data_IF_135688137093
#
_entry.id   IF_135688137093
#
_cell.length_a   1.000
_cell.length_b   1.000
_cell.length_c   1.000
_cell.angle_alpha   90.00
_cell.angle_beta   90.00
_cell.angle_gamma   90.00
#
_symmetry.space_group_name_H-M   'P 1'
#
loop_
_entity.id
_entity.type
_entity.pdbx_description
1 polymer ?
#
# COMPACT_ATOMS: atom_id res chain seq x y z
N UNK A 1 13.47 -6.15 -26.84
CA UNK A 1 11.85 -6.75 -26.56
C UNK A 1 11.45 -5.86 -25.56
N UNK A 2 10.44 -5.14 -25.39
CA UNK A 2 9.88 -4.18 -24.11
C UNK A 2 8.55 -4.51 -24.29
N UNK A 3 8.44 -5.12 -22.63
CA UNK A 3 7.48 -6.07 -22.55
C UNK A 3 6.42 -4.82 -22.30
N UNK A 4 5.24 -4.69 -23.19
CA UNK A 4 4.41 -3.31 -23.31
C UNK A 4 3.26 -4.25 -22.02
N UNK A 5 3.48 -4.03 -20.63
CA UNK A 5 2.21 -4.37 -19.38
C UNK A 5 0.81 -3.33 -20.28
N UNK A 6 0.41 -4.62 -20.45
CA UNK A 6 -0.94 -3.78 -20.47
C UNK A 6 -2.06 -3.46 -19.08
N UNK A 7 -2.43 -2.25 -19.17
CA UNK A 7 -2.62 -1.80 -17.80
C UNK A 7 -4.35 -2.55 -17.35
N UNK A 8 -4.41 -2.92 -16.25
CA UNK A 8 -5.82 -4.12 -16.39
C UNK A 8 -7.17 -2.78 -15.91
N UNK A 9 -6.65 -1.51 -15.53
CA UNK A 9 -8.30 -0.84 -15.49
C UNK A 9 -8.65 -0.56 -16.44
N UNK A 10 -10.08 0.01 -16.42
CA UNK A 10 -10.75 0.35 -17.72
C UNK A 10 -10.19 1.81 -17.99
N UNK A 11 -9.93 2.50 -19.06
CA UNK A 11 -9.13 3.39 -19.83
C UNK A 11 -10.58 4.53 -19.49
N UNK A 12 -9.51 5.97 -18.85
CA UNK A 12 -10.51 7.02 -18.20
C UNK A 12 -11.37 7.67 -19.63
N UNK A 13 -12.43 8.45 -20.12
CA UNK A 13 -12.67 8.91 -21.05
C UNK A 13 -11.96 10.07 -21.35
N UNK A 14 -11.48 10.70 -22.63
CA UNK A 14 -10.45 11.29 -22.84
C UNK A 14 -10.92 12.69 -22.28
N UNK A 15 -12.52 12.97 -22.30
CA UNK A 15 -13.10 14.25 -22.12
C UNK A 15 -13.02 14.71 -20.45
N UNK A 16 -12.38 13.81 -19.36
CA UNK A 16 -12.42 14.02 -18.19
C UNK A 16 -11.02 14.92 -18.04
N UNK A 17 -10.07 14.13 -18.29
CA UNK A 17 -8.84 15.20 -18.00
C UNK A 17 -7.30 13.96 -18.95
N UNK A 18 -7.26 15.00 -20.05
CA UNK A 18 -6.08 14.81 -20.87
C UNK A 18 -5.25 14.10 -20.68
N UNK A 19 -4.69 15.19 -19.16
CA UNK A 19 -3.55 14.75 -18.83
C UNK A 19 -3.43 13.43 -18.25
N UNK A 20 -4.01 12.97 -17.13
CA UNK A 20 -4.82 11.53 -17.15
C UNK A 20 -4.15 10.61 -17.92
N UNK A 21 -5.81 10.63 -19.08
CA UNK A 21 -5.15 9.83 -19.99
C UNK A 21 -3.74 9.55 -20.64
N UNK A 22 -3.04 10.89 -21.01
CA UNK A 22 -1.62 10.59 -21.41
C UNK A 22 -0.88 9.78 -20.41
N UNK A 23 -0.89 10.18 -19.24
CA UNK A 23 -0.29 9.37 -18.31
C UNK A 23 -0.63 7.71 -18.26
N UNK A 24 -1.81 7.55 -18.30
CA UNK A 24 -2.05 6.25 -18.73
C UNK A 24 -1.79 5.44 -19.89
N UNK A 25 -1.52 6.22 -20.99
CA UNK A 25 -1.23 5.85 -22.26
C UNK A 25 0.53 5.56 -21.92
N UNK A 26 1.09 6.26 -21.92
CA UNK A 26 2.73 6.80 -21.79
C UNK A 26 3.51 6.00 -20.67
N UNK A 27 3.15 5.98 -19.51
CA UNK A 27 3.51 4.94 -18.26
C UNK A 27 3.99 3.55 -18.81
N UNK A 28 5.34 3.88 -18.89
CA UNK A 28 5.95 2.30 -19.08
C UNK A 28 6.49 2.20 -17.55
N UNK A 29 5.78 1.35 -16.93
CA UNK A 29 5.93 0.17 -15.90
C UNK A 29 7.71 -0.38 -16.14
N UNK A 30 8.57 0.29 -15.43
CA UNK A 30 9.72 -0.45 -15.32
C UNK A 30 9.84 -1.51 -15.24
N UNK A 31 10.53 -2.12 -15.91
CA UNK A 31 10.98 -3.73 -15.75
C UNK A 31 11.56 -3.57 -14.45
N UNK A 32 12.30 -3.06 -13.60
CA UNK A 32 12.50 -3.10 -11.98
C UNK A 32 10.62 -2.93 -10.84
N UNK A 33 10.25 -2.27 -11.54
CA UNK A 33 8.92 -2.15 -11.02
C UNK A 33 7.97 -2.95 -11.04
N UNK A 34 7.53 -3.09 -12.47
CA UNK A 34 7.08 -4.57 -12.36
C UNK A 34 7.72 -6.04 -11.76
N UNK A 35 8.47 -5.96 -12.07
CA UNK A 35 9.28 -7.11 -10.85
C UNK A 35 9.09 -7.18 -10.08
N UNK A 36 8.79 -5.92 -9.38
CA UNK A 36 8.83 -5.58 -7.48
C UNK A 36 7.42 -5.53 -7.27
N UNK A 37 7.03 -5.83 -7.94
CA UNK A 37 5.57 -5.73 -8.10
C UNK A 37 4.85 -6.71 -8.29
N UNK A 38 5.05 -7.68 -9.53
CA UNK A 38 4.67 -9.29 -9.43
C UNK A 38 4.98 -9.80 -8.02
N UNK A 39 6.86 -9.93 -7.89
CA UNK A 39 7.19 -10.43 -6.77
C UNK A 39 6.31 -10.24 -5.53
N UNK A 40 5.65 -9.14 -5.06
CA UNK A 40 4.76 -8.80 -4.03
C UNK A 40 3.50 -9.29 -4.44
N UNK A 41 3.03 -9.41 -5.36
CA UNK A 41 1.42 -10.29 -5.64
C UNK A 41 1.92 -11.59 -5.35
N UNK A 42 2.74 -12.20 -6.30
CA UNK A 42 3.24 -13.86 -5.79
C UNK A 42 3.83 -14.39 -4.35
N UNK A 43 3.87 -13.34 -3.64
CA UNK A 43 4.63 -13.54 -2.24
C UNK A 43 2.80 -13.53 -1.48
N UNK A 44 2.43 -12.37 -1.55
CA UNK A 44 1.31 -12.10 -1.16
C UNK A 44 0.09 -13.48 -1.19
N UNK A 45 0.15 -13.90 -2.45
CA UNK A 45 -0.82 -14.59 -3.23
C UNK A 45 0.02 -16.00 -2.51
N UNK A 46 0.82 -16.30 -2.49
CA UNK A 46 1.22 -17.89 -1.87
C UNK A 46 0.96 -17.73 -0.07
N UNK A 47 1.28 -16.82 0.83
CA UNK A 47 0.92 -16.38 2.45
C UNK A 47 -0.02 -16.29 2.11
N UNK A 48 -1.46 -15.79 1.38
CA UNK A 48 -2.57 -15.68 2.01
C UNK A 48 -3.65 -17.17 1.74
N UNK A 49 -3.25 -17.66 0.64
CA UNK A 49 -3.49 -19.24 0.64
C UNK A 49 -2.94 -19.80 1.70
N UNK A 50 -1.91 -19.84 2.17
CA UNK A 50 -0.98 -20.47 3.58
C UNK A 50 -1.75 -20.25 4.33
N UNK A 51 -2.59 -19.33 4.82
CA UNK A 51 -3.38 -18.83 5.88
C UNK A 51 -4.64 -19.06 5.93
N UNK A 52 -4.99 -19.26 4.51
CA UNK A 52 -6.54 -19.84 4.37
C UNK A 52 -7.00 -21.69 4.17
N UNK A 53 -5.69 -21.80 3.91
CA UNK A 53 -5.68 -23.38 4.08
C UNK A 53 -4.79 -23.94 5.51
N UNK A 54 -4.91 -23.01 6.27
CA UNK A 54 -5.07 -23.50 7.70
C UNK A 54 -5.80 -23.56 8.78
N UNK A 55 -6.19 -24.90 9.12
CA UNK A 55 -7.79 -25.08 9.53
C UNK A 55 -7.57 -23.82 11.07
N UNK A 56 -8.88 -23.22 11.00
CA UNK A 56 -9.51 -22.28 12.29
C UNK A 56 -10.62 -22.88 12.76
N UNK A 57 -11.06 -23.95 12.48
CA UNK A 57 -12.50 -24.62 13.26
C UNK A 57 -12.24 -25.12 14.79
N UNK A 58 -13.56 -25.06 15.73
CA UNK A 58 -13.04 -25.27 17.04
C UNK A 58 -13.09 -27.00 16.77
N UNK A 59 -12.79 -27.69 15.71
CA UNK A 59 -12.69 -29.24 15.75
C UNK A 59 -11.20 -29.63 15.14
N UNK A 60 -10.49 -28.83 15.59
CA UNK A 60 -9.25 -29.22 15.22
C UNK A 60 -8.42 -30.21 15.91
N UNK A 61 -8.55 -31.42 15.64
CA UNK A 61 -7.93 -32.73 16.77
C UNK A 61 -6.76 -32.61 16.88
N UNK A 62 -6.23 -31.90 16.02
CA UNK A 62 -4.89 -31.54 16.28
C UNK A 62 -4.49 -30.31 17.60
N UNK A 63 -3.61 -30.12 18.56
CA UNK A 63 -3.38 -29.00 19.56
C UNK A 63 -2.30 -27.94 18.50
N UNK A 64 -3.15 -27.04 17.58
CA UNK A 64 -2.22 -26.06 17.14
C UNK A 64 -1.33 -25.03 17.93
N UNK A 65 0.04 -25.15 17.53
CA UNK A 65 0.91 -24.41 18.34
C UNK A 65 0.34 -22.95 18.36
N UNK A 66 0.34 -22.06 19.41
CA UNK A 66 -0.21 -20.65 19.50
C UNK A 66 0.64 -19.99 18.28
N UNK A 67 1.93 -20.18 17.90
CA UNK A 67 2.26 -19.74 16.40
C UNK A 67 1.27 -19.86 15.34
N UNK A 68 1.09 -20.70 15.28
CA UNK A 68 0.12 -21.57 14.06
C UNK A 68 -1.30 -20.53 14.13
N UNK A 69 -1.67 -20.15 15.35
CA UNK A 69 -2.89 -19.35 15.55
C UNK A 69 -2.57 -17.88 15.10
N UNK A 70 -1.53 -17.19 15.13
CA UNK A 70 -0.77 -16.31 15.27
C UNK A 70 -0.65 -15.66 13.86
N UNK A 71 -0.28 -16.77 12.91
CA UNK A 71 -0.07 -16.78 11.38
C UNK A 71 -0.76 -15.83 10.82
N UNK A 72 -2.27 -16.28 10.34
CA UNK A 72 -2.74 -15.22 9.54
C UNK A 72 -2.83 -13.91 10.13
N UNK A 73 -2.77 -13.19 11.46
CA UNK A 73 -2.71 -12.14 11.52
C UNK A 73 -1.41 -11.81 10.73
N UNK A 74 -0.11 -11.96 11.59
CA UNK A 74 1.26 -11.63 11.43
C UNK A 74 0.79 -11.67 10.28
N UNK A 75 1.20 -12.62 8.79
CA UNK A 75 1.30 -12.36 7.61
C UNK A 75 0.09 -11.31 7.33
N UNK A 76 -0.97 -10.83 7.55
CA UNK A 76 -1.73 -9.78 7.17
C UNK A 76 -1.06 -8.39 7.47
N UNK A 77 -1.09 -8.47 8.53
CA UNK A 77 -0.01 -7.02 9.18
C UNK A 77 1.50 -6.48 8.20
N UNK A 78 2.16 -7.87 8.08
CA UNK A 78 3.09 -7.84 7.14
C UNK A 78 3.14 -7.24 5.30
N UNK A 79 1.72 -7.69 5.39
CA UNK A 79 1.90 -7.67 4.19
C UNK A 79 1.14 -6.21 3.07
N UNK A 80 0.60 -5.30 4.65
CA UNK A 80 0.52 -4.47 4.37
C UNK A 80 1.93 -3.57 4.63
N UNK A 81 2.11 -3.55 5.62
CA UNK A 81 3.61 -3.17 6.02
C UNK A 81 4.67 -3.07 4.41
N UNK A 82 4.79 -4.54 4.03
CA UNK A 82 5.35 -4.42 2.68
C UNK A 82 5.03 -3.88 1.57
N UNK A 83 3.75 -3.38 1.59
CA UNK A 83 2.82 -3.16 0.54
C UNK A 83 3.36 -1.98 0.33
N UNK A 84 3.06 -0.90 1.74
CA UNK A 84 2.65 0.95 1.88
C UNK A 84 4.23 0.88 1.43
N UNK A 85 5.74 0.22 2.21
CA UNK A 85 6.90 0.34 1.67
C UNK A 85 6.99 0.63 0.21
N UNK A 86 6.52 -0.25 -0.61
CA UNK A 86 6.59 -0.67 -2.14
C UNK A 86 5.86 0.55 -2.67
N UNK A 87 5.00 0.48 -1.97
CA UNK A 87 4.41 2.38 -2.70
C UNK A 87 4.73 3.44 -2.28
N UNK A 88 5.76 3.41 -1.24
CA UNK A 88 6.16 5.00 -0.87
C UNK A 88 7.51 4.76 -2.21
N UNK A 89 7.99 4.01 -1.86
CA UNK A 89 8.82 3.74 -3.01
C UNK A 89 8.70 3.94 -4.82
N UNK A 90 7.95 3.13 -5.02
CA UNK A 90 6.88 3.67 -6.43
C UNK A 90 7.06 5.10 -6.63
N UNK A 91 6.21 5.51 -5.53
CA UNK A 91 5.71 6.86 -5.88
C UNK A 91 6.94 8.10 -5.91
N UNK A 92 8.03 7.81 -5.65
CA UNK A 92 9.01 8.63 -5.26
C UNK A 92 9.43 8.47 -6.95
N UNK A 93 9.78 7.26 -7.28
CA UNK A 93 10.74 7.00 -8.40
C UNK A 93 10.03 6.89 -9.84
N UNK A 94 8.53 6.95 -9.48
CA UNK A 94 7.76 7.71 -10.90
C UNK A 94 8.18 9.16 -11.24
N UNK A 95 8.64 10.18 -10.04
CA UNK A 95 8.66 11.32 -10.35
C UNK A 95 9.73 11.84 -10.80
N UNK A 96 10.72 10.68 -9.90
CA UNK A 96 12.54 11.18 -10.49
C UNK A 96 12.32 10.56 -11.75
N UNK A 97 12.10 9.34 -12.41
CA UNK A 97 12.25 8.93 -13.65
C UNK A 97 11.44 10.14 -14.93
N UNK A 98 10.42 10.88 -14.55
CA UNK A 98 9.89 12.09 -15.03
C UNK A 98 10.73 12.93 -15.19
N UNK A 99 11.30 13.17 -13.96
CA UNK A 99 12.17 14.34 -14.19
C UNK A 99 13.98 14.29 -15.12
N UNK A 100 14.20 13.22 -15.39
CA UNK A 100 15.54 12.84 -15.84
C UNK A 100 14.60 12.80 -17.43
N UNK A 101 13.98 12.00 -17.21
CA UNK A 101 13.53 12.43 -18.94
C UNK A 101 13.07 13.83 -19.46
N UNK A 102 12.84 15.35 -18.65
CA UNK A 102 12.78 16.17 -19.25
C UNK A 102 11.14 16.40 -19.20
N UNK A 103 10.25 15.32 -18.99
CA UNK A 103 8.79 15.83 -19.22
C UNK A 103 8.23 16.66 -18.71
N UNK A 104 9.03 17.31 -17.29
CA UNK A 104 8.54 18.31 -16.26
C UNK A 104 8.42 19.83 -17.13
N UNK A 105 9.10 19.56 -17.78
CA UNK A 105 9.74 21.49 -18.19
C UNK A 105 8.40 21.30 -19.61
N UNK A 106 8.71 20.39 -20.17
CA UNK A 106 7.34 19.88 -21.47
C UNK A 106 5.90 20.11 -20.37
N UNK A 107 5.65 19.92 -19.47
CA UNK A 107 4.23 20.08 -18.76
C UNK A 107 4.17 21.28 -18.62
N UNK A 108 5.64 21.95 -17.80
CA UNK A 108 4.63 23.51 -17.26
C UNK A 108 4.51 24.30 -18.45
N UNK A 109 5.22 24.11 -19.48
CA UNK A 109 4.82 25.22 -20.76
C UNK A 109 3.46 24.59 -21.78
N UNK A 110 2.57 23.56 -21.42
CA UNK A 110 1.46 23.59 -21.85
C UNK A 110 0.15 24.44 -20.73
N UNK A 111 -0.40 25.14 -21.29
CA UNK A 111 -1.41 26.33 -21.00
C UNK A 111 -1.97 25.17 -20.18
N UNK A 112 -1.91 24.24 -19.18
CA UNK A 112 -2.82 23.57 -17.92
C UNK A 112 -2.96 24.07 -16.76
N UNK A 113 -3.72 24.79 -16.22
CA UNK A 113 -3.70 24.93 -14.38
C UNK A 113 -2.89 23.74 -13.69
N UNK A 114 -1.95 24.39 -12.66
CA UNK A 114 -1.17 23.70 -11.97
C UNK A 114 -1.62 22.10 -11.22
N UNK A 115 -2.78 22.36 -10.80
CA UNK A 115 -3.71 21.81 -9.56
C UNK A 115 -4.01 20.65 -10.88
N UNK A 116 -3.94 20.41 -11.60
CA UNK A 116 -5.01 19.23 -12.68
C UNK A 116 -3.99 18.43 -12.74
N UNK A 117 -2.35 19.00 -12.68
CA UNK A 117 -1.37 18.57 -13.37
C UNK A 117 -0.99 17.26 -12.35
N UNK A 118 -0.97 18.24 -10.60
CA UNK A 118 -1.05 17.26 -9.36
C UNK A 118 -2.06 16.57 -9.35
N UNK A 119 -3.01 16.90 -9.31
CA UNK A 119 -4.29 15.50 -9.36
C UNK A 119 -4.22 14.11 -10.38
N UNK A 120 -4.11 14.60 -11.68
CA UNK A 120 -3.79 13.50 -12.23
C UNK A 120 -2.69 12.47 -12.24
N UNK A 121 -1.16 13.27 -11.55
CA UNK A 121 -0.19 12.67 -11.35
C UNK A 121 -0.57 12.03 -9.81
N UNK A 122 -1.25 12.39 -8.65
CA UNK A 122 -1.60 11.64 -7.67
C UNK A 122 -2.53 10.50 -7.43
N UNK A 123 -3.55 10.68 -8.56
CA UNK A 123 -4.01 9.43 -8.77
C UNK A 123 -3.56 8.62 -9.69
N UNK A 124 -3.05 8.94 -10.61
CA UNK A 124 -1.76 7.73 -11.47
C UNK A 124 -1.37 7.19 -10.74
N UNK A 125 -0.84 7.61 -9.67
CA UNK A 125 0.01 6.85 -8.55
C UNK A 125 -0.37 6.04 -7.39
N UNK A 126 -1.91 6.40 -6.78
CA UNK A 126 -3.01 6.07 -5.86
C UNK A 126 -3.34 5.00 -6.81
N UNK A 127 -3.86 5.09 -7.94
CA UNK A 127 -4.43 3.50 -8.42
C UNK A 127 -3.25 2.62 -7.94
N UNK A 128 -1.96 2.44 -7.81
CA UNK A 128 -1.30 1.47 -7.17
C UNK A 128 -1.76 0.69 -5.81
N UNK A 129 -2.49 2.06 -5.60
CA UNK A 129 -2.62 1.52 -3.83
C UNK A 129 -4.00 0.04 -4.11
N UNK A 130 -5.10 0.00 -4.93
CA UNK A 130 -6.13 -0.92 -5.37
C UNK A 130 -5.52 -2.75 -5.22
N UNK A 131 -4.81 -2.69 -6.23
CA UNK A 131 -4.61 -4.00 -5.53
C UNK A 131 -3.77 -4.55 -4.33
N UNK A 132 -3.01 -3.46 -3.79
CA UNK A 132 -2.20 -3.39 -2.33
C UNK A 132 -3.43 -3.85 -0.95
N UNK A 133 -5.10 -3.25 -1.34
CA UNK A 133 -5.84 -3.13 -0.50
C UNK A 133 -6.57 -4.34 -0.95
N UNK A 134 -6.47 -4.62 -2.16
CA UNK A 134 -7.22 -6.07 -2.57
C UNK A 134 -6.90 -7.78 -1.47
N UNK A 135 -5.72 -8.08 -1.60
CA UNK A 135 -4.94 -8.60 -0.90
C UNK A 135 -5.42 -8.99 0.37
N UNK A 136 -4.98 -8.15 1.07
CA UNK A 136 -5.43 -7.98 2.78
C UNK A 136 -6.78 -7.89 3.16
N UNK A 137 -7.33 -7.89 2.06
CA UNK A 137 -8.74 -7.47 2.28
C UNK A 137 -9.93 -9.09 2.12
N UNK A 138 -9.29 -9.59 1.18
CA UNK A 138 -9.67 -10.70 0.66
C UNK A 138 -8.92 -11.84 1.65
N UNK A 139 -7.86 -11.52 2.30
CA UNK A 139 -7.78 -12.28 3.18
C UNK A 139 -8.82 -12.25 4.52
N UNK A 140 -9.03 -11.45 4.77
CA UNK A 140 -9.96 -11.22 6.10
C UNK A 140 -11.32 -11.76 5.72
N UNK A 141 -11.28 -11.09 4.62
CA UNK A 141 -12.76 -12.39 3.63
C UNK A 141 -12.70 -13.38 3.97
N UNK A 142 -11.70 -14.20 3.73
CA UNK A 142 -11.61 -15.75 3.52
C UNK A 142 -11.46 -16.25 5.56
N UNK A 143 -10.90 -15.25 5.99
CA UNK A 143 -10.66 -15.68 7.96
C UNK A 143 -12.52 -15.26 8.23
N UNK A 144 -13.12 -14.77 7.70
CA UNK A 144 -14.71 -14.08 8.27
C UNK A 144 -15.49 -15.48 8.50
N UNK A 145 -15.59 -15.82 9.90
CA UNK A 145 -16.67 -16.63 10.19
C UNK A 145 -18.58 -16.93 9.13
N UNK A 146 -18.33 -17.62 8.53
CA UNK A 146 -19.45 -17.62 7.71
C UNK A 146 -20.97 -17.40 8.14
N UNK A 147 -20.99 -16.15 8.20
CA UNK A 147 -22.22 -15.26 8.64
C UNK A 147 -22.19 -13.68 8.68
N UNK A 148 -20.36 -13.02 8.63
CA UNK A 148 -20.96 -11.49 8.55
C UNK A 148 -19.41 -10.41 9.15
N UNK A 149 -18.49 -10.56 8.47
CA UNK A 149 -17.55 -9.74 8.57
C UNK A 149 -17.17 -8.73 7.81
N UNK A 150 -17.88 -8.34 6.96
CA UNK A 150 -18.28 -7.64 6.11
C UNK A 150 -17.41 -6.12 6.29
N UNK A 151 -18.05 -5.65 7.89
CA UNK A 151 -17.88 -4.64 8.45
C UNK A 151 -16.11 -4.44 8.84
N UNK A 152 -15.84 -5.26 9.32
CA UNK A 152 -14.29 -5.45 9.42
C UNK A 152 -13.28 -5.48 8.21
N UNK A 153 -13.48 -5.95 7.04
CA UNK A 153 -13.47 -5.82 5.60
C UNK A 153 -13.47 -4.64 5.39
N UNK A 154 -14.66 -3.86 5.12
CA UNK A 154 -14.92 -2.36 4.93
C UNK A 154 -13.66 -1.66 5.37
N UNK A 155 -13.93 -1.72 6.75
CA UNK A 155 -12.86 -0.62 7.94
C UNK A 155 -11.66 -0.90 7.29
N UNK A 156 -10.93 -2.54 7.25
CA UNK A 156 -9.58 -3.00 6.53
C UNK A 156 -9.24 -2.12 5.01
N UNK A 157 -9.93 -2.19 4.24
CA UNK A 157 -10.07 -1.32 2.70
C UNK A 157 -10.29 -0.37 2.95
N UNK A 158 -10.93 0.81 3.78
CA UNK A 158 -11.00 2.18 4.51
C UNK A 158 -9.29 2.37 5.06
N UNK A 159 -8.94 1.68 5.75
CA UNK A 159 -7.36 1.93 6.52
C UNK A 159 -6.62 2.23 5.18
N UNK A 160 -6.27 0.81 4.12
CA UNK A 160 -5.32 0.50 3.91
C UNK A 160 -5.76 1.90 2.51
N UNK A 161 -6.95 1.98 2.32
CA UNK A 161 -6.91 3.14 0.96
C UNK A 161 -6.54 4.51 1.99
N UNK A 162 -6.21 4.85 2.69
CA UNK A 162 -6.44 6.06 3.82
C UNK A 162 -4.90 6.14 3.75
N UNK A 163 -4.22 5.37 4.19
CA UNK A 163 -3.13 4.99 4.58
C UNK A 163 -1.71 5.29 3.40
N UNK A 164 -2.47 4.52 2.13
CA UNK A 164 -1.97 4.34 0.70
C UNK A 164 -2.31 6.40 0.07
N UNK A 165 -3.03 6.64 0.64
CA UNK A 165 -3.17 8.28 0.89
C UNK A 165 -2.29 9.40 1.05
N UNK A 166 -2.71 8.96 2.45
CA UNK A 166 -1.21 9.50 3.01
C UNK A 166 0.18 9.18 2.50
N UNK A 167 0.83 8.06 2.44
CA UNK A 167 2.13 7.72 1.36
C UNK A 167 2.49 8.47 0.27
N UNK A 168 1.29 8.43 -0.33
CA UNK A 168 1.35 8.94 -1.92
C UNK A 168 1.37 10.70 -1.88
N UNK A 169 0.60 11.11 -0.88
CA UNK A 169 1.01 12.48 -0.69
C UNK A 169 1.94 12.86 -0.44
N UNK A 170 2.92 12.29 0.75
CA UNK A 170 3.87 12.25 1.39
C UNK A 170 5.65 11.93 0.48
N UNK A 171 4.99 11.07 -0.21
CA UNK A 171 5.78 11.22 -1.67
C UNK A 171 6.38 11.87 -2.74
N UNK A 172 5.11 12.10 -3.05
CA UNK A 172 4.85 13.70 -3.96
C UNK A 172 5.34 14.72 -3.59
N UNK A 173 5.21 15.19 -2.46
CA UNK A 173 5.77 16.34 -1.50
C UNK A 173 7.22 16.19 -1.46
N UNK A 174 7.73 15.07 -0.81
CA UNK A 174 9.01 15.05 -0.89
C UNK A 174 10.18 15.19 -2.28
N UNK A 175 9.50 14.76 -3.06
CA UNK A 175 9.73 14.57 -4.59
C UNK A 175 9.81 16.16 -5.13
N UNK A 176 8.90 16.90 -4.35
CA UNK A 176 8.69 18.21 -5.04
C UNK A 176 9.78 19.20 -4.44
N UNK A 177 9.85 18.91 -2.76
CA UNK A 177 10.83 19.78 -2.18
C UNK A 177 12.23 19.29 -2.34
N UNK A 178 13.18 17.94 -2.83
CA UNK A 178 13.95 17.39 -2.96
C UNK A 178 14.52 17.87 -4.31
N UNK A 179 15.68 18.57 -4.91
CA UNK A 179 16.08 19.11 -5.79
C UNK A 179 16.98 17.66 -6.18
N UNK A 180 17.26 16.69 -5.38
CA UNK A 180 18.04 15.37 -6.22
C UNK A 180 17.30 14.16 -5.83
N UNK A 181 17.34 13.55 -7.13
CA UNK A 181 16.04 12.87 -6.81
C UNK A 181 16.74 11.33 -6.07
N UNK A 182 17.67 10.81 -5.94
CA UNK A 182 18.52 9.86 -5.40
C UNK A 182 17.96 10.46 -3.65
N UNK A 183 18.43 11.49 -3.43
CA UNK A 183 17.92 11.71 -1.74
C UNK A 183 17.06 11.80 -1.14
N UNK A 184 15.53 12.04 -2.33
CA UNK A 184 14.51 12.21 -2.21
C UNK A 184 13.85 10.48 -1.90
N UNK A 185 14.26 9.37 -2.84
CA UNK A 185 14.40 8.25 -2.28
C UNK A 185 14.62 7.67 -1.07
N UNK A 186 16.16 8.13 -1.13
CA UNK A 186 16.67 7.69 0.48
C UNK A 186 15.64 8.02 1.53
N UNK A 187 15.35 9.35 1.44
CA UNK A 187 14.43 9.90 2.68
C UNK A 187 13.44 9.61 2.70
N UNK A 188 12.18 9.30 1.75
CA UNK A 188 11.12 8.36 1.87
C UNK A 188 11.36 7.15 2.12
N UNK A 189 12.35 6.33 1.69
CA UNK A 189 12.78 5.09 2.76
C UNK A 189 13.07 5.16 4.12
N UNK A 190 13.57 6.17 4.48
CA UNK A 190 14.37 6.40 5.81
C UNK A 190 12.87 6.92 6.75
N UNK A 191 12.00 7.92 6.08
CA UNK A 191 11.12 7.97 7.09
C UNK A 191 9.92 6.85 6.74
N UNK A 192 10.21 6.19 5.86
CA UNK A 192 9.14 5.29 6.32
C UNK A 192 9.48 4.23 7.15
N UNK A 193 10.50 4.15 7.19
CA UNK A 193 11.91 2.38 8.47
C UNK A 193 11.60 3.21 9.51
N UNK A 194 11.85 4.59 10.13
CA UNK A 194 11.79 4.88 10.80
C UNK A 194 10.24 4.70 11.18
N UNK A 195 9.67 5.63 10.86
CA UNK A 195 7.56 5.59 11.46
C UNK A 195 7.48 4.10 11.65
N UNK A 196 7.97 3.07 10.86
CA UNK A 196 7.34 1.79 10.87
C UNK A 196 8.22 1.17 12.14
N UNK A 197 9.39 1.45 12.62
CA UNK A 197 10.19 0.58 14.01
C UNK A 197 9.90 1.59 14.88
N UNK A 198 9.63 2.74 14.83
CA UNK A 198 9.22 3.81 15.76
C UNK A 198 7.99 3.57 16.88
N UNK A 199 7.33 2.51 16.08
CA UNK A 199 6.17 1.78 16.20
C UNK A 199 6.14 0.82 17.51
N UNK A 200 7.38 0.17 17.66
CA UNK A 200 7.59 -1.10 18.46
C UNK A 200 8.15 -0.75 19.76
N UNK A 201 8.54 0.32 19.91
CA UNK A 201 8.33 1.21 21.62
C UNK A 201 7.23 1.49 21.83
N UNK A 202 6.72 1.96 21.42
CA UNK A 202 5.20 2.66 21.24
C UNK A 202 3.94 1.69 21.65
N UNK A 203 4.56 0.69 20.69
CA UNK A 203 3.27 -0.80 21.16
C UNK A 203 3.76 -1.21 22.65
N UNK A 204 4.93 -1.74 23.22
CA UNK A 204 5.19 -1.89 24.01
C UNK A 204 5.01 -0.78 25.57
N UNK A 205 5.60 0.22 24.89
CA UNK A 205 5.08 1.86 25.98
C UNK A 205 2.83 1.41 26.08
N UNK A 206 2.49 0.99 25.18
CA UNK A 206 1.00 0.96 25.21
C UNK A 206 0.11 0.37 26.33
N UNK A 207 1.09 -0.48 26.91
CA UNK A 207 0.60 -1.40 27.97
C UNK A 207 0.67 -0.67 29.42
N UNK A 208 1.62 0.31 29.39
CA UNK A 208 1.89 1.13 30.64
C UNK A 208 1.50 2.77 30.33
N UNK A 209 1.21 3.11 28.95
CA UNK A 209 0.33 4.27 28.79
C UNK A 209 -1.57 4.64 29.05
N UNK A 210 -2.15 3.19 29.32
CA UNK A 210 -3.74 3.40 28.93
C UNK A 210 -4.11 3.46 27.78
N UNK A 211 -4.91 4.73 27.64
CA UNK A 211 -5.72 4.67 26.83
C UNK A 211 -4.83 6.06 25.86
N UNK A 212 -4.11 6.90 26.33
CA UNK A 212 -3.51 7.27 25.58
C UNK A 212 -2.47 6.16 24.50
N UNK A 213 -1.99 5.53 24.93
CA UNK A 213 -1.07 4.44 24.70
C UNK A 213 -1.87 3.44 23.21
N UNK A 214 -2.93 3.02 23.58
CA UNK A 214 -3.92 2.54 22.92
C UNK A 214 -4.14 3.38 21.85
N UNK A 215 -4.66 4.49 21.97
CA UNK A 215 -4.90 5.19 20.51
C UNK A 215 -3.45 5.50 19.77
N UNK A 216 -2.33 5.51 20.23
CA UNK A 216 -0.82 5.80 19.57
C UNK A 216 -1.12 4.44 18.50
N UNK A 217 -1.49 3.35 19.36
CA UNK A 217 -0.47 2.27 18.96
C UNK A 217 -1.86 1.81 17.94
N UNK A 218 -3.27 2.17 17.66
CA UNK A 218 -3.91 1.76 16.53
C UNK A 218 -3.64 2.72 15.31
N UNK A 219 -2.86 4.13 15.71
CA UNK A 219 -2.53 4.57 14.18
C UNK A 219 -1.37 4.00 13.69
N UNK A 220 -1.08 2.74 13.87
CA UNK A 220 0.07 2.04 12.79
C UNK A 220 -1.28 1.49 11.88
N UNK A 221 -0.11 1.06 10.67
CA UNK A 221 -1.17 0.13 9.68
C UNK A 221 -1.14 -1.12 10.63
N UNK A 222 0.19 -1.64 11.45
CA UNK A 222 0.57 -3.10 11.18
C UNK A 222 0.24 -3.09 13.24
N UNK A 223 -0.49 -2.75 13.42
CA UNK A 223 -1.55 -2.74 15.13
C UNK A 223 -2.47 -2.75 14.90
N UNK A 224 -3.08 -1.88 14.15
CA UNK A 224 -4.65 -2.24 13.86
C UNK A 224 -4.94 -3.03 12.59
N UNK A 225 -4.40 -3.25 11.67
CA UNK A 225 -4.29 -4.79 10.71
C UNK A 225 -4.40 -5.92 11.47
N UNK A 226 -3.59 -5.66 12.62
CA UNK A 226 -3.67 -7.17 13.45
C UNK A 226 -4.48 -7.35 14.26
N UNK A 227 -5.19 -6.32 14.76
CA UNK A 227 -6.48 -5.93 15.85
C UNK A 227 -7.50 -6.86 15.06
N UNK A 228 -7.50 -5.94 13.73
CA UNK A 228 -9.00 -6.13 12.64
C UNK A 228 -8.59 -7.56 12.03
N UNK A 229 -8.16 -7.91 12.14
CA UNK A 229 -7.84 -9.50 11.67
C UNK A 229 -7.82 -10.69 12.69
N UNK A 230 -7.78 -9.94 14.25
CA UNK A 230 -7.94 -10.56 15.34
C UNK A 230 -9.19 -10.94 15.95
N UNK A 231 -10.11 -9.98 15.43
CA UNK A 231 -11.60 -9.70 15.51
C UNK A 231 -12.28 -10.50 14.35
N UNK A 232 -11.76 -11.00 13.46
CA UNK A 232 -12.14 -11.29 12.49
C UNK A 232 -12.32 -13.23 12.61
N UNK A 233 -11.26 -13.62 13.26
CA UNK A 233 -10.92 -15.14 14.09
C UNK A 233 -11.86 -15.45 14.96
#
# INVERSE_FOLDING_TARGET
MTWRGRSWLPRPPLDWNPVLWREWQRRRATLLTTITWTIYVLLASVLTAKAAFTDHGPSAWYTLSDAEREFPTVVNASLVAIGLLLLSVTSVTSLVEERDRGSLDVLLSTPLPSWHILMAKWLATYRSVLPLAFFPALLAYVLAPAGGAWPDVLRMLGLVLAYGAVITSLGLGLATWIKRPSRALTMSVTIYVLVSISWLPIAMLSERLGFTGFFLAQASPFFMVRELTQAAL
#
